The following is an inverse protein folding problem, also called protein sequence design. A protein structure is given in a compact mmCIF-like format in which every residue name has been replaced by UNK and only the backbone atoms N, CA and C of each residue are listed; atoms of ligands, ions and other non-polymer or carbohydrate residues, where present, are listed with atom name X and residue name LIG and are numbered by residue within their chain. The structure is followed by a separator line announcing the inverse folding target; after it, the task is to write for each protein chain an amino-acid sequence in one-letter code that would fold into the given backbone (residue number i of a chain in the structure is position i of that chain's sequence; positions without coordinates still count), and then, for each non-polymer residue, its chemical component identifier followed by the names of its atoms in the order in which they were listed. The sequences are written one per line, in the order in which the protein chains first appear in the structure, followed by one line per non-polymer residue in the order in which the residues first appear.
data_IF_801898080089
#
_entry.id   IF_801898080089
#
_cell.length_a   1.000
_cell.length_b   1.000
_cell.length_c   1.000
_cell.angle_alpha   90.00
_cell.angle_beta   90.00
_cell.angle_gamma   90.00
#
_symmetry.space_group_name_H-M   'P 1'
#
loop_
_entity.id
_entity.type
_entity.pdbx_description
1 polymer ?
#
# COMPACT_ATOMS: atom_id res chain seq x y z
N UNK A 1 26.85 19.96 50.54
CA UNK A 1 25.97 20.97 50.60
C UNK A 1 27.21 21.68 49.02
N UNK A 2 26.00 22.40 48.28
CA UNK A 2 26.16 23.05 47.48
C UNK A 2 24.98 23.09 46.50
N UNK A 3 24.07 23.96 46.24
CA UNK A 3 22.78 24.57 45.74
C UNK A 3 22.63 25.21 44.63
N UNK A 4 22.77 24.94 43.44
CA UNK A 4 21.97 25.75 42.36
C UNK A 4 20.78 25.36 41.77
N UNK A 5 19.42 25.43 42.33
CA UNK A 5 18.68 26.25 42.37
C UNK A 5 18.34 26.20 40.62
N UNK A 6 18.14 25.09 40.19
CA UNK A 6 16.73 24.83 39.07
C UNK A 6 16.95 23.10 38.70
N UNK A 7 16.11 22.30 39.96
CA UNK A 7 16.01 21.09 39.86
C UNK A 7 15.42 20.30 38.75
N UNK A 8 15.62 20.42 37.61
CA UNK A 8 14.41 20.14 36.37
C UNK A 8 15.41 18.97 35.54
N UNK A 9 15.52 17.56 35.99
CA UNK A 9 15.94 16.83 35.04
C UNK A 9 14.65 16.33 34.86
N UNK A 10 14.80 16.51 33.33
CA UNK A 10 13.59 16.78 32.63
C UNK A 10 13.55 14.82 31.87
N UNK A 11 12.44 14.48 32.89
CA UNK A 11 12.77 12.96 32.28
C UNK A 11 12.10 12.95 31.33
N UNK A 12 12.29 13.53 30.33
CA UNK A 12 11.56 13.45 28.44
C UNK A 12 11.87 12.61 27.59
N UNK A 13 12.62 11.18 28.06
CA UNK A 13 13.14 10.24 26.87
C UNK A 13 13.10 9.46 27.06
N UNK A 14 12.11 8.43 27.77
CA UNK A 14 11.67 7.23 28.22
C UNK A 14 10.60 6.93 27.89
N UNK A 15 9.60 7.67 27.72
CA UNK A 15 8.24 7.64 27.14
C UNK A 15 7.78 7.50 25.63
N UNK A 16 8.61 8.68 25.44
CA UNK A 16 8.73 9.16 24.09
C UNK A 16 9.10 7.85 23.08
N UNK A 17 10.59 7.07 23.91
CA UNK A 17 11.42 5.89 23.07
C UNK A 17 10.28 4.76 23.32
N UNK A 18 9.60 4.44 24.49
CA UNK A 18 8.89 3.78 24.21
C UNK A 18 7.24 3.54 23.62
N UNK A 19 6.90 4.57 23.30
CA UNK A 19 6.29 5.33 22.16
C UNK A 19 6.97 4.74 20.99
N UNK A 20 7.92 5.21 20.49
CA UNK A 20 8.55 5.47 19.54
C UNK A 20 8.88 3.68 19.03
N UNK A 21 9.27 3.04 20.26
CA UNK A 21 9.78 1.21 19.79
C UNK A 21 8.18 0.71 19.69
N UNK A 22 7.23 1.42 19.91
CA UNK A 22 6.13 0.24 20.08
C UNK A 22 5.48 0.76 18.52
N UNK A 23 5.63 2.32 18.02
CA UNK A 23 4.66 2.40 16.68
C UNK A 23 6.10 1.68 15.89
N UNK A 24 7.19 1.35 15.86
CA UNK A 24 8.25 0.80 14.99
C UNK A 24 8.46 -0.44 15.08
N UNK A 25 7.59 -1.27 15.69
CA UNK A 25 7.06 -2.67 16.14
C UNK A 25 5.93 -2.94 15.07
N UNK A 26 5.32 -2.41 15.27
CA UNK A 26 3.44 -2.16 14.52
C UNK A 26 3.32 -2.05 13.39
N UNK A 27 4.56 -1.07 12.88
CA UNK A 27 4.24 -0.42 11.66
C UNK A 27 4.90 -1.05 10.30
N UNK A 28 4.37 -1.71 9.54
CA UNK A 28 4.86 -2.46 8.32
C UNK A 28 4.20 -2.59 7.32
N UNK A 29 4.58 -2.51 6.13
CA UNK A 29 3.85 -2.56 4.54
C UNK A 29 2.55 -3.43 4.82
N UNK A 30 2.38 -4.07 5.06
CA UNK A 30 1.17 -4.82 5.57
C UNK A 30 0.06 -4.03 6.39
N UNK A 31 0.16 -3.61 7.43
CA UNK A 31 -0.60 -2.90 8.01
C UNK A 31 -1.38 -1.37 7.92
N UNK A 32 0.18 -1.02 6.43
CA UNK A 32 -0.34 0.37 6.01
C UNK A 32 -1.11 -0.17 4.80
N UNK A 33 -1.27 -1.07 3.92
CA UNK A 33 -1.99 -2.22 2.90
C UNK A 33 -3.46 -2.41 3.36
N UNK A 34 -3.37 -3.39 4.83
CA UNK A 34 -5.11 -3.46 5.55
C UNK A 34 -5.71 -2.28 5.74
N UNK A 35 -5.42 -1.16 6.23
CA UNK A 35 -5.51 0.53 6.88
C UNK A 35 -5.48 0.78 5.28
N UNK A 36 -5.35 0.90 4.42
CA UNK A 36 -5.59 1.43 2.95
C UNK A 36 -6.90 0.55 2.69
N UNK A 37 -6.82 -0.44 2.42
CA UNK A 37 -7.56 -1.04 2.05
C UNK A 37 -9.05 -1.42 2.71
N UNK A 38 -9.05 -0.55 4.11
CA UNK A 38 -10.30 -0.49 4.74
C UNK A 38 -11.05 0.80 5.06
N UNK A 39 -10.43 2.00 3.46
CA UNK A 39 -10.75 3.07 3.72
C UNK A 39 -10.19 4.38 4.03
N UNK A 40 -9.52 3.43 5.00
CA UNK A 40 -8.24 4.85 5.84
C UNK A 40 -7.65 5.48 4.98
N UNK A 41 -7.25 6.96 5.01
CA UNK A 41 -6.60 8.15 4.41
C UNK A 41 -5.44 7.81 5.18
N UNK A 42 -4.13 8.56 4.52
CA UNK A 42 -2.67 8.47 5.22
C UNK A 42 -2.37 9.03 5.91
N UNK A 43 -3.50 10.22 6.28
CA UNK A 43 -3.81 11.20 7.72
C UNK A 43 -3.72 10.25 8.54
N UNK A 44 -5.23 9.71 8.78
CA UNK A 44 -5.51 8.61 9.73
C UNK A 44 -4.70 7.64 10.17
N UNK A 45 -3.62 7.26 8.81
CA UNK A 45 -2.50 6.13 9.45
C UNK A 45 -1.88 6.76 10.06
N UNK A 46 -1.01 8.54 9.92
CA UNK A 46 0.16 8.55 9.74
C UNK A 46 -0.09 9.28 11.38
N UNK A 47 -1.88 9.82 12.40
CA UNK A 47 -1.82 10.41 13.24
C UNK A 47 -1.44 9.73 14.35
N UNK A 48 -1.34 8.48 15.24
CA UNK A 48 -0.46 8.19 15.46
C UNK A 48 0.71 7.57 15.72
N UNK A 49 1.62 8.17 14.76
CA UNK A 49 2.64 7.94 14.05
C UNK A 49 3.54 9.02 14.04
N UNK A 50 4.62 9.28 14.86
CA UNK A 50 5.37 10.67 14.68
C UNK A 50 5.75 10.70 12.95
N UNK A 51 5.87 12.12 13.00
CA UNK A 51 6.43 12.78 11.80
C UNK A 51 7.60 11.76 10.98
N UNK A 52 8.24 11.63 11.30
CA UNK A 52 9.55 11.11 10.73
C UNK A 52 8.94 9.57 9.66
N UNK A 53 7.79 8.73 9.77
CA UNK A 53 7.38 8.08 9.54
C UNK A 53 6.45 8.44 8.46
N UNK A 54 6.09 9.10 8.37
CA UNK A 54 4.66 9.80 7.23
C UNK A 54 4.87 9.85 5.66
N UNK A 55 6.68 10.68 5.61
CA UNK A 55 7.00 10.55 4.70
C UNK A 55 7.09 8.82 4.15
N UNK A 56 7.15 7.85 4.40
CA UNK A 56 7.69 6.48 3.99
C UNK A 56 6.13 5.68 3.76
N UNK A 57 5.27 6.15 4.76
CA UNK A 57 3.56 5.96 4.91
C UNK A 57 2.67 6.53 3.14
N UNK A 58 3.46 8.15 3.16
CA UNK A 58 3.15 8.47 1.63
C UNK A 58 3.03 7.56 0.67
N UNK A 59 4.67 7.79 0.53
CA UNK A 59 5.36 6.96 -0.62
C UNK A 59 4.64 5.53 -0.76
N UNK A 60 4.57 4.86 0.32
CA UNK A 60 4.11 3.10 0.37
C UNK A 60 2.74 3.62 -0.52
N UNK A 61 1.55 4.49 -0.23
CA UNK A 61 0.69 4.64 0.08
C UNK A 61 0.37 5.08 -1.30
N UNK A 62 0.98 5.64 -1.91
CA UNK A 62 1.09 6.46 -3.88
C UNK A 62 1.58 5.15 -4.60
N UNK A 63 2.81 4.59 -3.91
CA UNK A 63 3.11 3.69 -4.91
C UNK A 63 1.82 2.41 -5.00
N UNK A 64 1.24 2.04 -3.79
CA UNK A 64 0.58 0.40 -3.71
C UNK A 64 -0.91 1.33 -4.76
N UNK A 65 -1.11 2.84 -4.43
CA UNK A 65 -2.69 2.69 -5.29
C UNK A 65 -2.18 3.00 -6.93
N UNK A 66 -1.13 3.32 -7.25
CA UNK A 66 -0.18 3.54 -8.99
C UNK A 66 0.03 2.00 -9.44
N UNK A 67 0.29 1.33 -8.50
CA UNK A 67 0.20 -0.05 -9.11
C UNK A 67 -1.13 -0.81 -9.25
N UNK A 68 -1.92 -0.43 -8.00
CA UNK A 68 -3.68 -0.86 -8.15
C UNK A 68 -4.06 -0.65 -9.71
N UNK A 69 -3.56 1.01 -9.82
CA UNK A 69 -4.56 1.46 -10.84
C UNK A 69 -3.79 1.13 -12.13
N UNK A 70 -2.46 0.98 -12.23
CA UNK A 70 -2.25 0.65 -13.72
C UNK A 70 -2.11 -1.10 -13.72
N UNK A 71 -2.26 -1.67 -12.86
CA UNK A 71 -2.88 -3.03 -13.36
C UNK A 71 -4.55 -3.09 -13.78
N UNK A 72 -5.37 -1.97 -12.98
CA UNK A 72 -6.73 -1.95 -13.11
C UNK A 72 -6.83 -1.68 -14.50
N UNK A 73 -5.96 -0.30 -14.58
CA UNK A 73 -6.63 0.31 -16.40
C UNK A 73 -5.47 -0.49 -17.35
N UNK A 74 -4.09 -0.83 -17.32
CA UNK A 74 -4.37 -2.64 -18.05
C UNK A 74 -5.00 -3.05 -18.33
N UNK A 75 -5.98 -3.54 -17.38
CA UNK A 75 -7.06 -5.06 -17.57
C UNK A 75 -7.73 -4.63 -18.11
N UNK A 76 -8.56 -3.48 -18.22
CA UNK A 76 -9.97 -2.60 -18.50
C UNK A 76 -9.23 -2.15 -20.23
N UNK A 77 -8.20 -1.81 -20.82
CA UNK A 77 -7.15 -1.09 -21.96
C UNK A 77 -7.27 -2.68 -22.97
N UNK A 78 -6.42 -3.96 -22.11
CA UNK A 78 -6.68 -4.94 -22.99
C UNK A 78 -7.88 -5.96 -23.14
N UNK A 79 -8.90 -5.60 -22.36
CA UNK A 79 -10.05 -6.24 -22.53
C UNK A 79 -10.64 -5.53 -23.17
N UNK A 80 -10.99 -4.21 -23.43
CA UNK A 80 -11.58 -3.59 -24.39
C UNK A 80 -10.45 -3.72 -25.90
N UNK A 81 -9.48 -3.65 -25.59
CA UNK A 81 -8.53 -4.31 -26.95
C UNK A 81 -9.43 -5.17 -27.39
N UNK A 82 -9.20 -6.47 -27.02
CA UNK A 82 -9.53 -8.12 -26.90
C UNK A 82 -11.21 -7.95 -27.53
N UNK A 83 -11.73 -7.25 -26.86
CA UNK A 83 -13.65 -7.28 -27.24
C UNK A 83 -13.80 -6.59 -29.16
N UNK A 84 -12.66 -5.34 -29.15
CA UNK A 84 -13.32 -5.05 -30.04
C UNK A 84 -12.41 -5.74 -31.23
N UNK A 85 -11.16 -6.62 -30.96
CA UNK A 85 -10.98 -7.00 -32.23
C UNK A 85 -11.83 -8.97 -32.78
N UNK A 86 -12.68 -8.92 -31.59
CA UNK A 86 -13.16 -9.95 -31.66
C UNK A 86 -14.84 -9.94 -32.95
N UNK A 87 -15.20 -10.98 -33.61
CA UNK A 87 -15.98 -10.66 -34.27
C UNK A 87 -17.36 -10.95 -33.56
N UNK A 88 -18.82 -10.16 -34.08
CA UNK A 88 -19.98 -10.53 -33.44
C UNK A 88 -20.47 -11.33 -33.32
N UNK A 89 -20.98 -12.29 -32.28
CA UNK A 89 -21.69 -13.44 -31.31
C UNK A 89 -19.94 -14.27 -30.82
N UNK A 90 -19.16 -13.61 -30.69
CA UNK A 90 -17.81 -14.51 -30.75
C UNK A 90 -18.11 -15.53 -29.14
N UNK A 91 -17.63 -16.40 -29.40
CA UNK A 91 -17.58 -17.25 -28.21
C UNK A 91 -16.51 -16.98 -27.21
N UNK A 92 -16.99 -17.51 -26.28
CA UNK A 92 -15.78 -17.25 -24.91
C UNK A 92 -14.14 -17.77 -24.85
N UNK A 93 -14.52 -19.16 -25.75
CA UNK A 93 -12.98 -19.95 -26.25
C UNK A 93 -12.70 -18.58 -27.05
N UNK A 94 -12.84 -18.03 -27.93
CA UNK A 94 -12.00 -17.09 -28.66
C UNK A 94 -11.19 -16.35 -27.87
N UNK A 95 -12.43 -15.34 -27.21
CA UNK A 95 -11.67 -14.45 -26.09
C UNK A 95 -10.40 -15.34 -24.77
N UNK A 96 -10.27 -16.25 -24.84
CA UNK A 96 -9.74 -17.40 -23.71
C UNK A 96 -7.92 -17.52 -24.64
N UNK A 97 -8.41 -17.66 -26.36
CA UNK A 97 -7.10 -17.78 -27.11
C UNK A 97 -6.92 -16.19 -27.39
N UNK A 98 -7.24 -15.23 -27.07
CA UNK A 98 -6.92 -14.06 -27.53
C UNK A 98 -6.27 -13.40 -26.12
N UNK A 99 -6.51 -13.81 -24.53
CA UNK A 99 -6.48 -13.55 -23.48
C UNK A 99 -4.94 -14.37 -22.85
N UNK A 100 -4.62 -15.57 -23.96
CA UNK A 100 -4.31 -16.39 -23.32
C UNK A 100 -2.43 -15.91 -22.87
N UNK A 101 -1.68 -15.08 -23.76
CA UNK A 101 -0.88 -14.72 -23.58
C UNK A 101 -0.47 -13.27 -22.50
N UNK A 102 -1.70 -12.98 -21.67
CA UNK A 102 -1.12 -12.02 -21.34
C UNK A 102 -1.42 -11.82 -19.86
N UNK A 103 -0.46 -11.06 -19.20
CA UNK A 103 -0.11 -11.29 -17.31
C UNK A 103 -1.24 -10.88 -17.16
N UNK A 104 -2.24 -10.32 -17.38
CA UNK A 104 -3.26 -9.83 -16.88
C UNK A 104 -4.88 -10.56 -17.02
N UNK A 105 -4.35 -11.48 -17.47
CA UNK A 105 -5.24 -13.10 -17.50
C UNK A 105 -6.05 -12.75 -16.60
N UNK A 106 -5.98 -12.87 -15.02
CA UNK A 106 -6.88 -13.53 -14.06
C UNK A 106 -8.05 -12.45 -13.96
N UNK A 107 -7.69 -11.03 -14.29
CA UNK A 107 -8.48 -9.51 -14.09
C UNK A 107 -8.94 -9.44 -15.65
N UNK A 108 -8.55 -10.15 -16.73
CA UNK A 108 -9.84 -10.32 -17.87
C UNK A 108 -10.89 -10.91 -17.69
N UNK A 109 -10.63 -11.78 -17.40
CA UNK A 109 -12.33 -13.13 -16.88
C UNK A 109 -12.95 -12.43 -16.17
N UNK A 110 -12.44 -11.53 -15.27
CA UNK A 110 -13.75 -11.01 -14.17
C UNK A 110 -14.38 -9.64 -14.89
N UNK A 111 -13.33 -9.21 -15.63
CA UNK A 111 -14.04 -8.05 -16.84
C UNK A 111 -15.11 -8.62 -17.72
N UNK A 112 -14.62 -9.63 -18.33
CA UNK A 112 -15.59 -10.89 -19.13
C UNK A 112 -17.31 -11.13 -18.05
N UNK A 113 -16.44 -11.52 -16.79
CA UNK A 113 -17.87 -12.22 -16.20
C UNK A 113 -18.85 -10.97 -15.89
N UNK A 114 -18.52 -9.39 -16.15
CA UNK A 114 -19.06 -8.13 -15.40
C UNK A 114 -18.46 -7.81 -13.87
N UNK A 115 -17.47 -8.53 -13.54
CA UNK A 115 -17.32 -8.20 -11.97
C UNK A 115 -15.89 -7.34 -11.97
N UNK A 116 -16.11 -6.18 -11.20
CA UNK A 116 -14.48 -5.21 -10.46
C UNK A 116 -13.69 -6.34 -10.20
N UNK A 117 -12.20 -6.04 -10.92
CA UNK A 117 -11.08 -6.82 -10.19
C UNK A 117 -10.55 -5.87 -9.16
N UNK A 118 -11.25 -5.05 -9.38
CA UNK A 118 -10.27 -3.66 -7.86
C UNK A 118 -9.92 -4.47 -6.60
N UNK A 119 -11.04 -5.19 -5.73
CA UNK A 119 -10.58 -5.51 -4.48
C UNK A 119 -9.79 -6.85 -4.77
N UNK A 120 -9.71 -7.16 -5.75
CA UNK A 120 -8.49 -8.63 -5.69
C UNK A 120 -7.47 -8.35 -6.65
N UNK A 121 -7.23 -7.33 -7.24
CA UNK A 121 -6.15 -6.31 -7.86
C UNK A 121 -5.15 -5.74 -6.43
N UNK A 122 -6.12 -5.24 -5.25
CA UNK A 122 -5.77 -5.03 -3.96
C UNK A 122 -5.30 -5.76 -3.50
N UNK A 123 -5.53 -6.80 -3.23
CA UNK A 123 -5.00 -8.18 -2.67
C UNK A 123 -3.79 -8.57 -3.06
N UNK A 124 -3.74 -8.77 -4.35
CA UNK A 124 -2.23 -9.39 -4.64
C UNK A 124 -0.83 -8.33 -4.81
N UNK A 125 -1.57 -6.98 -4.51
CA UNK A 125 -0.69 -6.17 -4.02
C UNK A 125 -0.09 -6.45 -2.43
N UNK A 126 -0.25 -7.09 -1.60
CA UNK A 126 -0.02 -7.26 -0.08
C UNK A 126 1.12 -7.51 0.04
N UNK A 127 2.10 -6.20 0.63
CA UNK A 127 3.93 -6.55 0.64
C UNK A 127 3.67 -7.62 1.43
N UNK A 128 5.23 -8.13 1.56
CA UNK A 128 5.79 -9.07 2.76
C UNK A 128 5.72 -7.96 4.02
N UNK A 129 5.54 -8.68 4.92
CA UNK A 129 5.57 -8.10 6.10
C UNK A 129 6.74 -7.86 6.87
N UNK A 130 7.43 -8.04 5.88
CA UNK A 130 9.33 -7.72 6.13
C UNK A 130 9.55 -6.31 5.92
N UNK A 131 8.48 -5.38 4.85
CA UNK A 131 8.72 -4.19 4.39
C UNK A 131 8.18 -3.12 5.36
N UNK A 132 9.73 -2.56 6.31
CA UNK A 132 9.40 -1.73 7.23
C UNK A 132 10.18 -0.38 6.86
N UNK A 133 9.60 0.83 7.37
CA UNK A 133 10.26 2.01 7.26
C UNK A 133 11.76 1.91 7.85
N UNK A 134 12.73 2.64 6.77
CA UNK A 134 13.83 2.63 6.97
C UNK A 134 14.80 3.74 7.65
N UNK A 135 14.92 3.66 9.06
CA UNK A 135 15.03 4.66 10.39
C UNK A 135 16.53 5.09 9.89
N UNK A 136 16.77 6.48 9.07
CA UNK A 136 17.72 7.60 9.59
C UNK A 136 17.91 7.91 10.85
N UNK A 137 18.73 7.95 11.17
CA UNK A 137 19.25 8.39 12.79
C UNK A 137 19.78 9.60 12.31
N UNK A 138 19.53 10.96 12.36
CA UNK A 138 20.49 11.96 12.29
C UNK A 138 20.81 11.82 14.05
N UNK A 139 21.62 10.87 14.24
CA UNK A 139 22.25 10.84 15.29
C UNK A 139 23.77 11.00 14.70
N UNK A 140 24.48 11.90 14.99
CA UNK A 140 25.73 12.03 14.95
C UNK A 140 26.42 13.55 14.33
N UNK A 141 26.57 14.20 15.67
CA UNK A 141 26.83 15.41 15.61
C UNK A 141 27.69 15.33 17.49
#
# INVERSE_FOLDING_TARGET
MRLTRSGRMVKVKQADYIAFQRALIGLNGRVVWERLGEGRTVADICEPLPDEFHPWVRDLAARLRAEADEILDGARREHGRIVAALPEGWARGQYAAAAAGSALRPWLFMLLDGKDPGEKIWRSLCPSGDLRPVYFSEDTA
#
